data_IF_532994849820
#
_entry.id   IF_532994849820
#
_cell.length_a   1.000
_cell.length_b   1.000
_cell.length_c   1.000
_cell.angle_alpha   90.00
_cell.angle_beta   90.00
_cell.angle_gamma   90.00
#
_symmetry.space_group_name_H-M   'P 1'
#
loop_
_entity.id
_entity.type
_entity.pdbx_description
1 polymer ?
#
# COMPACT_ATOMS: atom_id res chain seq x y z
N UNK A 1 16.63 2.36 -10.13
CA UNK A 1 16.75 3.68 -10.77
C UNK A 1 15.96 3.67 -12.15
N UNK A 2 15.39 4.73 -12.32
CA UNK A 2 14.11 4.80 -13.58
C UNK A 2 14.78 4.97 -14.81
N UNK A 3 14.75 4.89 -15.93
CA UNK A 3 15.54 5.02 -17.31
C UNK A 3 14.76 6.33 -17.59
N UNK A 4 15.90 7.41 -18.05
CA UNK A 4 15.95 8.57 -18.85
C UNK A 4 15.18 8.57 -20.28
N UNK A 5 13.77 9.96 -20.05
CA UNK A 5 12.81 9.85 -21.34
C UNK A 5 10.97 9.27 -21.05
N UNK A 6 11.33 8.00 -19.63
CA UNK A 6 10.29 7.96 -18.98
C UNK A 6 9.33 9.48 -19.03
N UNK A 7 7.85 9.32 -19.48
CA UNK A 7 6.50 10.11 -19.08
C UNK A 7 6.82 9.62 -17.71
N UNK A 8 6.84 9.85 -16.61
CA UNK A 8 6.63 9.31 -14.68
C UNK A 8 5.84 9.40 -14.83
N UNK A 9 4.75 7.94 -15.13
CA UNK A 9 3.06 7.77 -14.91
C UNK A 9 3.22 6.98 -13.68
N UNK A 10 2.39 7.08 -12.56
CA UNK A 10 2.52 6.64 -11.70
C UNK A 10 0.95 6.22 -11.27
N UNK A 11 0.87 5.35 -10.65
CA UNK A 11 -0.28 4.53 -10.70
C UNK A 11 -0.58 4.63 -9.07
N UNK A 12 -1.67 4.76 -8.53
CA UNK A 12 -2.16 5.06 -6.85
C UNK A 12 -3.71 4.46 -6.86
N UNK A 13 -3.89 3.90 -5.57
CA UNK A 13 -5.13 3.94 -5.13
C UNK A 13 -5.75 5.38 -4.56
N UNK A 14 -6.82 5.55 -5.28
CA UNK A 14 -7.66 7.13 -4.73
C UNK A 14 -7.51 7.22 -3.39
N UNK A 15 -7.21 8.28 -2.72
CA UNK A 15 -7.72 8.53 -1.38
C UNK A 15 -6.64 7.66 -0.07
N UNK A 16 -5.55 6.29 -0.87
CA UNK A 16 -4.56 6.18 0.15
C UNK A 16 -3.57 6.72 0.58
N UNK A 17 -3.04 6.64 1.41
CA UNK A 17 -1.63 7.46 1.89
C UNK A 17 -0.75 7.41 0.75
N UNK A 18 -0.47 6.50 -0.15
CA UNK A 18 0.24 6.18 -1.59
C UNK A 18 -0.18 7.63 -2.38
N UNK A 19 -1.20 7.82 -2.75
CA UNK A 19 -2.05 8.82 -3.41
C UNK A 19 -1.80 10.20 -3.06
N UNK A 20 -1.83 10.26 -1.40
CA UNK A 20 -1.39 11.75 -0.37
C UNK A 20 0.05 12.15 -0.61
N UNK A 21 0.71 11.22 -0.43
CA UNK A 21 2.17 11.58 -0.55
C UNK A 21 2.63 11.73 -2.13
N UNK A 22 2.52 10.82 -3.35
CA UNK A 22 2.66 10.67 -4.47
C UNK A 22 2.28 12.41 -4.93
N UNK A 23 0.85 12.71 -4.32
CA UNK A 23 0.48 13.90 -5.15
C UNK A 23 1.74 15.21 -5.10
N UNK A 24 2.28 15.35 -3.34
CA UNK A 24 2.86 16.31 -3.24
C UNK A 24 4.56 16.08 -3.29
N UNK A 25 4.87 14.67 -3.38
CA UNK A 25 6.44 14.38 -3.49
C UNK A 25 6.58 14.20 -5.44
N UNK A 26 5.20 13.95 -5.82
CA UNK A 26 6.17 13.61 -7.57
C UNK A 26 5.36 14.90 -8.36
N UNK A 27 3.71 14.38 -8.30
CA UNK A 27 3.55 15.93 -9.20
C UNK A 27 3.53 17.21 -8.83
N UNK A 28 3.37 17.47 -7.35
CA UNK A 28 3.95 18.93 -7.14
C UNK A 28 4.90 18.77 -7.33
N UNK A 29 6.34 18.59 -7.57
CA UNK A 29 7.20 18.75 -7.58
C UNK A 29 7.44 18.26 -9.06
N UNK A 30 6.79 18.28 -10.00
CA UNK A 30 7.32 17.99 -11.31
C UNK A 30 8.10 16.87 -11.55
N UNK A 31 7.90 16.02 -11.24
CA UNK A 31 9.11 14.60 -11.20
C UNK A 31 8.10 13.57 -12.01
N UNK A 32 6.84 13.83 -11.74
CA UNK A 32 5.81 13.29 -12.44
C UNK A 32 4.32 13.40 -12.18
N UNK A 33 3.56 12.70 -12.91
CA UNK A 33 2.38 12.21 -13.06
C UNK A 33 1.63 11.32 -12.61
N UNK A 34 0.78 11.28 -11.65
CA UNK A 34 -0.01 10.75 -10.26
C UNK A 34 -1.43 9.93 -11.56
N UNK A 35 -1.48 8.99 -11.73
CA UNK A 35 -2.78 8.65 -12.24
C UNK A 35 -3.11 7.60 -11.12
N UNK A 36 -4.62 8.07 -11.20
CA UNK A 36 -5.60 7.59 -9.60
C UNK A 36 -6.71 6.31 -10.36
N UNK A 37 -6.67 5.57 -9.60
CA UNK A 37 -7.46 4.27 -9.88
C UNK A 37 -8.43 3.93 -8.23
N UNK A 38 -9.54 3.38 -8.79
CA UNK A 38 -10.92 3.22 -7.93
C UNK A 38 -10.16 2.00 -7.03
N UNK A 39 -9.48 1.11 -7.68
CA UNK A 39 -8.51 0.06 -6.78
C UNK A 39 -6.92 -0.12 -7.23
N UNK A 40 -6.22 -0.41 -6.45
CA UNK A 40 -5.20 -0.91 -6.94
C UNK A 40 -4.82 -2.11 -7.35
N UNK A 41 -6.01 -2.77 -7.94
CA UNK A 41 -5.74 -3.99 -9.05
C UNK A 41 -6.02 -3.24 -10.44
N UNK A 42 -6.69 -2.66 -10.42
CA UNK A 42 -6.76 -1.90 -11.72
C UNK A 42 -5.35 -0.87 -12.14
N UNK A 43 -4.68 -0.51 -11.15
CA UNK A 43 -3.27 0.28 -10.95
C UNK A 43 -2.37 -0.76 -11.50
N UNK A 44 -2.31 -1.82 -11.29
CA UNK A 44 -1.68 -2.93 -11.42
C UNK A 44 -1.73 -3.38 -12.70
N UNK A 45 -2.71 -3.64 -13.61
CA UNK A 45 -3.42 -3.88 -14.40
C UNK A 45 -2.80 -3.07 -15.68
N UNK A 46 -2.86 -1.70 -15.36
CA UNK A 46 -2.61 -0.79 -16.14
C UNK A 46 -1.11 -0.45 -16.04
N UNK A 47 -0.02 -0.79 -14.96
CA UNK A 47 1.68 -1.50 -15.02
C UNK A 47 1.72 -2.73 -16.14
N UNK A 48 0.91 -3.61 -16.07
CA UNK A 48 1.47 -4.95 -16.66
C UNK A 48 1.14 -4.87 -17.80
N UNK A 49 0.35 -3.63 -18.49
CA UNK A 49 -0.32 -3.28 -19.82
C UNK A 49 0.89 -2.41 -20.25
N UNK A 50 1.69 -1.86 -19.61
CA UNK A 50 2.82 -0.70 -20.39
C UNK A 50 1.97 1.10 -20.23
N UNK A 51 0.92 0.91 -19.87
CA UNK A 51 0.25 2.34 -19.67
C UNK A 51 0.90 3.41 -18.84
N UNK A 52 1.37 2.56 -17.49
CA UNK A 52 1.98 3.91 -16.33
C UNK A 52 3.47 2.56 -16.11
N UNK A 53 4.08 3.07 -15.22
CA UNK A 53 5.55 2.95 -15.39
C UNK A 53 5.86 2.42 -14.03
N UNK A 54 5.19 2.69 -12.86
CA UNK A 54 5.36 2.52 -11.59
C UNK A 54 4.04 2.47 -10.91
N UNK A 55 3.90 1.54 -9.74
CA UNK A 55 2.62 1.65 -8.79
C UNK A 55 2.80 1.74 -7.26
N UNK A 56 2.48 2.82 -7.07
CA UNK A 56 2.37 3.22 -5.11
C UNK A 56 1.40 2.29 -4.86
N UNK A 57 1.70 1.41 -3.84
CA UNK A 57 0.62 0.36 -2.97
C UNK A 57 1.32 -0.39 -2.12
N UNK A 58 0.40 -0.48 -1.10
CA UNK A 58 1.03 -1.39 0.44
C UNK A 58 1.12 -2.39 0.01
N UNK A 59 2.95 -2.76 1.11
CA UNK A 59 3.54 -4.01 0.48
C UNK A 59 3.01 -5.50 0.29
N UNK A 60 1.93 -5.64 1.35
CA UNK A 60 1.40 -7.09 1.43
C UNK A 60 0.66 -7.32 0.11
N UNK A 61 -0.40 -6.38 -0.47
CA UNK A 61 -1.08 -6.33 -1.65
C UNK A 61 0.00 -6.30 -2.96
N UNK A 62 1.32 -5.67 -2.35
CA UNK A 62 2.38 -5.77 -3.68
C UNK A 62 2.80 -7.29 -3.97
N UNK A 63 3.52 -7.99 -3.06
CA UNK A 63 3.62 -8.93 -2.78
C UNK A 63 2.91 -10.16 -3.44
N UNK A 64 1.14 -9.85 -3.00
CA UNK A 64 0.67 -10.46 -3.69
C UNK A 64 -0.18 -10.51 -5.31
N UNK A 65 0.29 -9.05 -6.16
CA UNK A 65 -0.09 -9.11 -7.11
C UNK A 65 1.60 -9.40 -7.90
N UNK A 66 2.93 -9.39 -7.25
CA UNK A 66 3.58 -9.68 -8.09
C UNK A 66 4.01 -11.27 -8.15
N UNK A 67 3.58 -12.32 -7.24
CA UNK A 67 3.27 -13.80 -7.38
C UNK A 67 2.19 -13.83 -8.02
N UNK A 68 1.23 -13.10 -8.56
CA UNK A 68 0.16 -13.60 -9.49
C UNK A 68 0.47 -13.01 -10.87
N UNK A 69 1.29 -12.32 -11.59
CA UNK A 69 1.94 -11.46 -12.45
C UNK A 69 3.35 -11.16 -12.72
N UNK A 70 3.68 -12.34 -13.69
CA UNK A 70 4.88 -12.32 -14.29
C UNK A 70 5.35 -11.28 -14.90
N UNK A 71 6.48 -10.70 -14.83
CA UNK A 71 7.13 -9.42 -15.22
C UNK A 71 7.17 -8.13 -14.33
N UNK A 72 6.23 -7.75 -13.26
CA UNK A 72 6.11 -7.23 -11.85
C UNK A 72 7.56 -7.69 -11.50
N UNK A 73 7.66 -6.29 -10.63
CA UNK A 73 8.41 -6.73 -9.34
C UNK A 73 8.74 -5.71 -8.56
N UNK A 74 8.71 -6.03 -7.22
CA UNK A 74 8.79 -4.69 -5.74
C UNK A 74 10.28 -4.10 -5.83
N UNK A 75 10.01 -2.53 -5.92
CA UNK A 75 11.37 -2.24 -5.34
C UNK A 75 11.89 -2.19 -4.65
N UNK A 76 13.15 -2.28 -3.45
CA UNK A 76 13.63 -2.44 -2.89
C UNK A 76 13.95 -1.35 -1.49
N UNK A 77 13.10 -0.44 -2.16
CA UNK A 77 13.04 1.00 -1.63
C UNK A 77 11.39 1.24 -1.13
N UNK A 78 11.56 1.26 0.35
CA UNK A 78 10.47 1.92 1.25
C UNK A 78 10.36 2.82 0.60
N UNK A 79 8.47 3.58 0.18
CA UNK A 79 8.32 4.46 0.25
C UNK A 79 7.88 5.52 1.43
N UNK A 80 7.13 5.01 2.53
CA UNK A 80 6.89 5.11 3.59
C UNK A 80 6.96 4.12 4.42
N UNK A 81 6.95 4.30 5.73
CA UNK A 81 6.93 3.41 6.81
C UNK A 81 5.11 3.66 7.24
N UNK A 82 4.16 2.52 7.27
CA UNK A 82 2.70 2.57 7.94
C UNK A 82 2.53 2.14 9.01
N UNK A 83 1.72 2.41 10.10
CA UNK A 83 1.63 1.54 11.03
C UNK A 83 0.18 1.07 10.57
N UNK A 84 -0.74 0.14 10.94
CA UNK A 84 -1.68 0.00 10.46
C UNK A 84 -2.43 0.17 12.01
N UNK A 85 -4.23 0.90 11.78
CA UNK A 85 -4.83 1.39 12.96
C UNK A 85 -6.06 0.78 12.36
N UNK A 86 -6.85 0.70 14.24
CA UNK A 86 -8.33 0.62 13.59
C UNK A 86 -8.75 1.82 14.11
N UNK A 87 -9.33 2.76 12.92
CA UNK A 87 -10.10 4.13 13.50
C UNK A 87 -11.62 4.31 14.39
N UNK A 88 -11.50 4.51 14.87
CA UNK A 88 -12.57 5.07 15.81
C UNK A 88 -12.90 6.79 15.98
N UNK A 89 -14.33 6.86 15.82
CA UNK A 89 -14.56 8.28 15.99
C UNK A 89 -14.00 8.97 17.50
N UNK A 90 -13.60 10.47 17.07
CA UNK A 90 -12.82 11.38 18.01
C UNK A 90 -13.92 11.20 19.78
N UNK A 91 -12.83 10.90 20.26
CA UNK A 91 -13.69 10.38 22.28
C UNK A 91 -14.46 9.27 21.78
N UNK A 92 -14.28 8.39 21.06
CA UNK A 92 -15.08 7.14 21.87
C UNK A 92 -15.03 6.10 22.64
N UNK A 93 -15.62 5.55 23.15
CA UNK A 93 -15.46 4.77 24.35
C UNK A 93 -15.33 3.62 24.30
N UNK A 94 -14.84 2.70 22.30
CA UNK A 94 -14.71 2.00 22.19
C UNK A 94 -13.24 1.69 22.42
N UNK A 95 -12.28 2.99 21.84
CA UNK A 95 -11.24 2.96 21.86
C UNK A 95 -10.31 2.64 23.04
N UNK A 96 -10.34 2.39 24.29
CA UNK A 96 -9.90 1.80 25.25
C UNK A 96 -9.92 0.21 25.53
N UNK A 97 -11.61 -0.18 25.48
CA UNK A 97 -12.08 -1.20 25.11
C UNK A 97 -11.48 -2.44 24.23
N UNK A 98 -11.19 -1.54 23.09
CA UNK A 98 -10.67 -2.58 21.85
C UNK A 98 -8.93 -2.34 22.41
N UNK A 99 -8.63 -1.49 22.62
CA UNK A 99 -7.06 -1.54 22.86
C UNK A 99 -6.36 -2.59 23.76
N UNK A 100 -7.51 -2.83 24.90
CA UNK A 100 -7.40 -3.46 26.02
C UNK A 100 -7.56 -5.02 25.75
N UNK A 101 -8.64 -5.33 24.36
CA UNK A 101 -8.83 -6.52 23.77
C UNK A 101 -7.81 -7.02 23.09
N UNK A 102 -7.31 -5.81 22.11
CA UNK A 102 -6.26 -6.50 20.95
C UNK A 102 -4.90 -6.91 22.55
N UNK A 103 -4.28 -6.03 23.35
CA UNK A 103 -3.65 -6.39 23.60
C UNK A 103 -3.56 -7.99 24.26
N UNK A 104 -4.78 -8.16 24.87
CA UNK A 104 -4.63 -9.42 25.32
C UNK A 104 -4.30 -10.42 23.94
N UNK A 105 -5.18 -10.21 22.94
CA UNK A 105 -5.24 -11.53 21.86
C UNK A 105 -3.87 -10.80 21.07
N UNK A 106 -3.13 -10.40 21.19
CA UNK A 106 -1.80 -10.47 21.26
C UNK A 106 -0.60 -11.27 22.07
N UNK A 107 -0.68 -10.70 23.47
CA UNK A 107 -0.26 -11.74 24.21
C UNK A 107 -0.56 -12.86 24.55
N UNK A 108 -1.86 -13.61 23.85
CA UNK A 108 -2.34 -14.90 23.79
C UNK A 108 -2.12 -15.85 22.47
N UNK A 109 -1.29 -14.83 21.55
CA UNK A 109 -1.18 -14.76 20.32
C UNK A 109 -2.03 -15.53 19.30
N UNK A 110 -3.39 -15.29 19.53
CA UNK A 110 -4.22 -15.20 18.73
C UNK A 110 -3.89 -13.86 17.40
N UNK A 111 -3.34 -12.76 17.52
CA UNK A 111 -3.36 -12.03 16.50
C UNK A 111 -2.08 -12.75 15.85
N UNK A 112 -1.20 -13.65 15.98
CA UNK A 112 0.31 -14.21 15.28
C UNK A 112 -0.62 -15.20 14.41
N UNK A 113 -1.70 -16.13 15.26
CA UNK A 113 -2.25 -16.99 14.45
C UNK A 113 -2.76 -16.56 13.40
N UNK A 114 -3.92 -15.48 13.14
CA UNK A 114 -4.11 -14.65 11.96
C UNK A 114 -3.38 -14.01 11.39
N UNK A 115 -2.36 -13.77 11.15
CA UNK A 115 -0.85 -12.98 10.71
C UNK A 115 -0.91 -14.86 10.10
N UNK A 116 -0.12 -15.34 10.58
CA UNK A 116 0.50 -16.32 10.07
C UNK A 116 -0.63 -16.88 8.88
N UNK A 117 -1.75 -17.23 8.97
CA UNK A 117 -2.71 -17.60 8.22
C UNK A 117 -3.33 -17.13 7.21
N UNK A 118 -3.11 -15.60 7.18
CA UNK A 118 -3.72 -14.59 6.13
C UNK A 118 -2.30 -13.84 5.64
N UNK A 119 -1.18 -13.76 6.40
CA UNK A 119 0.14 -13.31 5.89
C UNK A 119 1.20 -13.84 5.92
N UNK A 120 1.08 -15.09 4.96
CA UNK A 120 2.44 -15.76 4.41
C UNK A 120 3.83 -15.09 4.22
N UNK A 121 4.63 -15.02 5.66
CA UNK A 121 5.60 -14.86 5.69
C UNK A 121 6.73 -15.69 4.53
N UNK A 122 7.25 -15.17 3.85
CA UNK A 122 8.66 -15.52 3.27
C UNK A 122 9.40 -15.60 3.85
#
# INVERSE_FOLDING_TARGET
>A
MLKEGAKHSVGVQTGTTGDIYASDDIEGKGLGTIERYNKGADAVQSLATGKIDCVIIDKEPAKAFVEANQGLKILDTEYAVEDYAICFAKDSELTEKVNGALKELVADGTVQKIIDKYIKAE
#
